data_IF_688995489818
#
_entry.id   IF_688995489818
#
_cell.length_a   1.000
_cell.length_b   1.000
_cell.length_c   1.000
_cell.angle_alpha   90.00
_cell.angle_beta   90.00
_cell.angle_gamma   90.00
#
_symmetry.space_group_name_H-M   'P 1'
#
loop_
_entity.id
_entity.type
_entity.pdbx_description
1 polymer ?
#
# COMPACT_ATOMS: atom_id res chain seq x y z
N UNK A 1 17.70 6.30 -4.29
CA UNK A 1 18.21 5.36 -5.27
C UNK A 1 18.02 5.42 -6.83
N UNK A 2 17.04 4.67 -6.72
CA UNK A 2 16.68 4.70 -7.91
C UNK A 2 15.95 5.64 -8.69
N UNK A 3 15.10 6.85 -8.06
CA UNK A 3 14.89 7.70 -8.87
C UNK A 3 15.78 8.84 -9.34
N UNK A 4 17.01 8.65 -8.70
CA UNK A 4 18.50 9.76 -9.00
C UNK A 4 18.64 8.93 -10.18
N UNK A 5 19.05 7.48 -10.42
CA UNK A 5 19.50 6.29 -11.07
C UNK A 5 18.50 7.31 -12.86
N UNK A 6 17.11 6.71 -12.29
CA UNK A 6 16.33 7.24 -13.78
C UNK A 6 16.54 8.62 -13.91
N UNK A 7 16.98 9.25 -13.33
CA UNK A 7 17.09 10.89 -13.52
C UNK A 7 18.53 10.88 -14.34
N UNK A 8 19.44 10.61 -13.92
CA UNK A 8 20.71 10.31 -14.90
C UNK A 8 20.08 9.59 -16.07
N UNK A 9 20.14 8.25 -16.43
CA UNK A 9 19.42 7.57 -17.29
C UNK A 9 18.86 8.64 -18.13
N UNK A 10 17.73 9.51 -17.60
CA UNK A 10 17.34 10.69 -18.44
C UNK A 10 18.35 11.71 -19.22
N UNK A 11 18.61 12.51 -18.39
CA UNK A 11 20.34 13.33 -18.64
C UNK A 11 21.34 12.70 -19.81
N UNK A 12 21.69 10.97 -19.97
CA UNK A 12 22.52 10.54 -20.55
C UNK A 12 21.63 9.97 -21.54
N UNK A 13 21.00 9.50 -21.37
CA UNK A 13 20.12 9.01 -22.97
C UNK A 13 18.72 9.22 -23.47
N UNK A 14 18.45 10.23 -22.91
CA UNK A 14 16.87 10.55 -23.28
C UNK A 14 15.67 10.23 -22.96
N UNK A 15 16.07 9.38 -22.19
CA UNK A 15 14.68 8.55 -21.77
C UNK A 15 13.54 9.48 -20.80
N UNK A 16 12.17 9.11 -21.54
CA UNK A 16 11.16 10.10 -21.05
C UNK A 16 10.78 8.67 -19.89
N UNK A 17 10.36 9.83 -18.37
CA UNK A 17 10.00 8.81 -17.48
C UNK A 17 8.99 10.02 -16.77
N UNK A 18 8.00 9.19 -15.88
CA UNK A 18 7.61 9.89 -14.96
C UNK A 18 7.51 8.97 -13.65
N UNK A 19 8.02 9.99 -12.67
CA UNK A 19 7.61 9.04 -11.01
C UNK A 19 6.49 8.84 -10.24
N UNK A 20 5.92 8.16 -9.93
CA UNK A 20 4.75 8.28 -9.22
C UNK A 20 4.63 8.04 -8.17
N UNK A 21 5.01 8.64 -6.71
CA UNK A 21 4.87 7.87 -5.80
C UNK A 21 3.47 8.00 -4.71
N UNK A 22 3.06 7.22 -3.94
CA UNK A 22 1.68 6.81 -3.63
C UNK A 22 2.22 5.95 -2.38
N UNK A 23 1.00 6.40 -1.52
CA UNK A 23 1.72 5.91 0.08
C UNK A 23 0.92 4.18 0.29
N UNK A 24 -0.03 4.14 0.63
CA UNK A 24 -0.97 2.63 0.38
C UNK A 24 -2.08 2.15 -1.01
N UNK A 25 -2.22 1.24 -1.43
CA UNK A 25 -2.85 0.50 -2.25
C UNK A 25 -3.41 -0.68 -1.34
N UNK A 26 -4.73 -0.14 -1.83
CA UNK A 26 -5.84 -0.95 -1.50
C UNK A 26 -6.95 -1.50 -2.53
N UNK A 27 -7.84 -2.33 -2.99
CA UNK A 27 -9.34 -2.65 -3.61
C UNK A 27 -8.55 -4.04 -4.59
N UNK A 28 -9.81 -3.95 -5.27
CA UNK A 28 -9.32 -5.08 -6.28
C UNK A 28 -10.17 -4.78 -7.61
N UNK A 29 -10.11 -5.59 -8.08
CA UNK A 29 -10.67 -5.06 -10.03
C UNK A 29 -12.27 -5.46 -9.54
N UNK A 30 -13.34 -4.53 -10.60
CA UNK A 30 -14.37 -4.62 -10.35
C UNK A 30 -15.08 -6.05 -10.32
N UNK A 31 -14.43 -6.54 -11.00
CA UNK A 31 -14.80 -7.89 -11.00
C UNK A 31 -14.36 -8.89 -10.56
N UNK A 32 -13.71 -8.53 -9.63
CA UNK A 32 -13.06 -9.33 -8.35
C UNK A 32 -12.02 -10.68 -8.92
N UNK A 33 -11.96 -10.48 -10.10
CA UNK A 33 -11.11 -11.24 -10.62
C UNK A 33 -9.41 -11.57 -10.16
N UNK A 34 -9.06 -10.04 -10.20
CA UNK A 34 -7.79 -9.57 -9.93
C UNK A 34 -7.45 -8.86 -8.65
N UNK A 35 -6.73 -9.11 -7.51
CA UNK A 35 -6.88 -8.18 -6.37
C UNK A 35 -5.35 -8.85 -5.65
N UNK A 36 -5.57 -8.17 -4.75
CA UNK A 36 -4.17 -8.49 -3.80
C UNK A 36 -3.99 -9.74 -2.72
N UNK A 37 -3.30 -10.32 -3.28
CA UNK A 37 -3.27 -12.14 -2.59
C UNK A 37 -1.86 -12.53 -1.96
N UNK A 38 -1.23 -11.49 -1.07
CA UNK A 38 0.12 -11.63 -0.09
C UNK A 38 -0.30 -12.81 0.92
N UNK A 39 0.95 -13.42 1.05
CA UNK A 39 0.86 -14.02 2.24
C UNK A 39 2.35 -13.97 2.77
N UNK A 40 2.54 -13.85 4.80
CA UNK A 40 1.63 -13.25 5.44
C UNK A 40 1.19 -11.32 4.42
N UNK A 41 0.08 -11.39 5.03
CA UNK A 41 -0.15 -9.76 4.63
C UNK A 41 0.64 -9.00 5.61
N UNK A 42 1.01 -7.50 5.25
CA UNK A 42 1.14 -6.48 5.83
C UNK A 42 0.40 -5.57 6.14
N UNK A 43 -0.68 -5.38 5.37
CA UNK A 43 -1.36 -3.93 4.52
C UNK A 43 -3.03 -4.08 5.88
N UNK A 44 -2.58 -3.16 6.26
CA UNK A 44 -4.45 -3.26 7.09
C UNK A 44 -5.47 -3.53 6.93
N UNK A 45 -5.73 -2.99 5.19
CA UNK A 45 -6.76 -3.50 4.87
C UNK A 45 -7.22 -4.89 4.24
N UNK A 46 -6.11 -5.76 4.10
CA UNK A 46 -5.93 -6.86 3.41
C UNK A 46 -5.75 -7.86 4.47
N UNK A 47 -5.62 -7.35 5.83
CA UNK A 47 -5.50 -8.02 7.55
C UNK A 47 -6.90 -8.08 7.81
N UNK A 48 -7.64 -6.86 7.15
CA UNK A 48 -9.15 -6.49 7.82
C UNK A 48 -10.05 -7.38 7.06
N UNK A 49 -9.93 -7.41 5.85
CA UNK A 49 -10.81 -8.31 5.01
C UNK A 49 -10.17 -9.78 5.57
N UNK A 50 -9.10 -10.30 5.84
CA UNK A 50 -8.91 -12.11 6.40
C UNK A 50 -9.31 -12.17 7.60
N UNK A 51 -9.13 -11.09 8.67
CA UNK A 51 -10.03 -11.39 9.63
C UNK A 51 -11.50 -11.18 9.33
N UNK A 52 -12.32 -11.10 8.25
CA UNK A 52 -13.53 -10.60 8.59
C UNK A 52 -14.25 -12.38 7.94
N UNK A 53 -13.16 -12.60 7.14
CA UNK A 53 -13.27 -13.93 6.52
C UNK A 53 -12.82 -15.26 7.45
N UNK A 54 -12.40 -14.77 8.71
CA UNK A 54 -11.74 -15.97 9.46
C UNK A 54 -10.89 -16.93 9.20
N UNK A 55 -10.29 -16.21 8.34
CA UNK A 55 -8.82 -16.93 7.49
C UNK A 55 -7.73 -16.90 8.39
N UNK A 56 -7.48 -15.37 9.36
CA UNK A 56 -6.43 -15.01 10.05
C UNK A 56 -6.91 -14.53 10.96
N UNK A 57 -6.59 -14.10 12.58
CA UNK A 57 -6.69 -13.08 13.43
C UNK A 57 -6.53 -11.89 13.44
N UNK A 58 -7.38 -11.07 13.34
CA UNK A 58 -7.24 -9.71 13.08
C UNK A 58 -6.66 -9.04 14.23
N UNK A 59 -5.30 -8.43 14.25
CA UNK A 59 -5.09 -7.15 14.57
C UNK A 59 -4.64 -5.85 14.90
N UNK A 60 -5.55 -4.63 15.30
CA UNK A 60 -5.05 -3.53 14.70
C UNK A 60 -3.76 -2.96 15.63
N UNK A 61 -2.56 -3.12 14.60
CA UNK A 61 -1.33 -2.95 14.87
C UNK A 61 -0.40 -1.72 14.88
N UNK A 62 -1.47 -0.43 15.60
CA UNK A 62 -1.19 0.78 15.08
C UNK A 62 -1.03 1.33 16.68
N UNK A 63 0.04 2.61 16.77
CA UNK A 63 0.17 3.12 17.77
C UNK A 63 -0.78 4.02 17.83
N UNK A 64 -1.33 4.52 19.52
CA UNK A 64 -1.93 5.82 19.77
C UNK A 64 -1.82 7.10 19.11
N UNK A 65 -2.49 7.73 18.96
CA UNK A 65 -1.95 9.46 18.13
C UNK A 65 -3.12 10.24 18.03
N UNK A 66 -2.18 11.21 18.22
CA UNK A 66 -3.78 12.54 18.45
C UNK A 66 -3.96 12.65 17.13
N UNK A 67 -5.23 12.08 17.05
CA UNK A 67 -6.26 12.11 16.31
C UNK A 67 -7.99 11.54 16.98
N UNK A 68 -9.05 12.01 16.82
CA UNK A 68 -10.39 12.57 17.30
C UNK A 68 -10.36 10.59 18.05
N UNK A 69 -10.35 9.79 17.24
CA UNK A 69 -10.16 8.58 17.77
C UNK A 69 -9.22 7.88 18.20
N UNK A 70 -7.92 8.61 17.89
CA UNK A 70 -6.60 8.19 18.10
C UNK A 70 -6.07 6.74 17.26
N UNK A 71 -6.85 6.75 16.51
CA UNK A 71 -6.14 6.18 15.12
C UNK A 71 -5.47 6.76 14.69
N UNK A 72 -3.86 6.26 13.88
CA UNK A 72 -3.65 6.82 12.23
C UNK A 72 -4.47 7.25 11.52
N UNK A 73 -4.27 8.16 10.71
CA UNK A 73 -4.77 8.31 9.54
C UNK A 73 -4.35 7.60 8.37
N UNK A 74 -5.13 6.65 7.66
CA UNK A 74 -4.43 5.85 7.02
C UNK A 74 -4.72 6.57 5.34
N UNK A 75 -3.95 7.30 4.56
CA UNK A 75 -4.02 7.77 3.40
C UNK A 75 -4.02 6.25 2.08
N UNK A 76 -4.91 6.26 1.44
CA UNK A 76 -5.05 4.76 0.19
C UNK A 76 -5.01 5.98 -1.08
#
# INVERSE_FOLDING_TARGET
>A
MIEQMIEWYGKLKGLNYVILRYFNVCGASDDGEVGDSKRPSVLLVQNTVRGALGIEPFYLTCPSVDTPDKSPIEII
#
